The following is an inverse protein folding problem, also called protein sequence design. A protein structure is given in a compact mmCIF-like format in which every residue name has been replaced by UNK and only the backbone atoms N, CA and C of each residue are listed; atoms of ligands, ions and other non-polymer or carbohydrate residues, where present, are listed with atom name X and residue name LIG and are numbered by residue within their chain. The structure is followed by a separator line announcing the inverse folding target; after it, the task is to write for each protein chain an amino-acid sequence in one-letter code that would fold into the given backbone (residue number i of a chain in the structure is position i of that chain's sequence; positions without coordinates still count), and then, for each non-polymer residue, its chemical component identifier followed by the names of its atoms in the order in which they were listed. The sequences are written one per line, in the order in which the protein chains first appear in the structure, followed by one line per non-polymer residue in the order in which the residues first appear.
data_IF_836975740288
#
_entry.id   IF_836975740288
#
_cell.length_a   1.000
_cell.length_b   1.000
_cell.length_c   1.000
_cell.angle_alpha   90.00
_cell.angle_beta   90.00
_cell.angle_gamma   90.00
#
_symmetry.space_group_name_H-M   'P 1'
#
loop_
_entity.id
_entity.type
_entity.pdbx_description
1 polymer ?
#
# COMPACT_ATOMS: atom_id res chain seq x y z
N UNK A 1 -31.11 6.85 -10.30
CA UNK A 1 -30.36 6.31 -9.28
C UNK A 1 -29.67 5.31 -10.36
N UNK A 2 -28.58 5.33 -9.89
CA UNK A 2 -27.82 4.10 -10.65
C UNK A 2 -27.43 2.86 -9.97
N UNK A 3 -27.99 1.51 -9.78
CA UNK A 3 -27.62 0.52 -9.43
C UNK A 3 -26.05 -0.16 -9.25
N UNK A 4 -25.49 -0.19 -8.10
CA UNK A 4 -24.28 -0.53 -8.11
C UNK A 4 -23.81 -1.88 -8.42
N UNK A 5 -22.58 -2.24 -8.87
CA UNK A 5 -22.36 -3.82 -8.89
C UNK A 5 -22.56 -4.52 -7.79
N UNK A 6 -22.62 -5.69 -8.14
CA UNK A 6 -22.74 -6.81 -7.08
C UNK A 6 -21.72 -6.99 -6.19
N UNK A 7 -20.71 -7.06 -6.57
CA UNK A 7 -19.09 -6.83 -5.51
C UNK A 7 -19.21 -5.73 -4.62
N UNK A 8 -19.91 -4.78 -5.17
CA UNK A 8 -20.01 -3.23 -4.16
C UNK A 8 -20.81 -3.89 -3.09
N UNK A 9 -22.09 -4.36 -3.31
CA UNK A 9 -23.35 -4.45 -2.72
C UNK A 9 -22.82 -5.46 -1.46
N UNK A 10 -21.92 -5.88 -2.20
CA UNK A 10 -21.22 -7.34 -0.99
C UNK A 10 -20.16 -6.65 0.02
N UNK A 11 -19.52 -5.68 -0.56
CA UNK A 11 -18.60 -5.59 0.66
C UNK A 11 -18.97 -4.86 2.10
N UNK A 12 -18.94 -5.36 3.28
CA UNK A 12 -19.25 -5.36 4.37
C UNK A 12 -19.04 -3.69 4.77
N UNK A 13 -19.61 -2.90 5.87
CA UNK A 13 -19.02 -1.65 6.49
C UNK A 13 -17.58 -1.84 7.14
N UNK A 14 -17.00 -0.79 6.39
CA UNK A 14 -15.87 -0.42 7.01
C UNK A 14 -15.77 -0.25 8.38
N UNK A 15 -15.05 -1.19 9.08
CA UNK A 15 -15.09 -0.93 10.33
C UNK A 15 -14.30 0.21 11.86
N UNK A 16 -13.21 0.53 10.67
CA UNK A 16 -12.07 1.67 10.89
C UNK A 16 -12.82 3.16 10.56
N UNK A 17 -14.04 3.04 9.86
CA UNK A 17 -14.63 4.58 9.70
C UNK A 17 -15.52 4.61 10.83
N UNK A 18 -16.11 3.40 11.13
CA UNK A 18 -17.42 3.63 12.23
C UNK A 18 -16.64 3.99 13.56
N UNK A 19 -14.96 3.44 13.62
CA UNK A 19 -14.21 4.15 14.95
C UNK A 19 -13.65 5.62 14.57
N UNK A 20 -13.67 5.80 13.19
CA UNK A 20 -12.99 6.87 13.29
C UNK A 20 -14.38 8.21 13.52
N UNK A 21 -15.62 7.64 13.43
CA UNK A 21 -16.18 8.62 13.85
C UNK A 21 -17.06 8.43 14.71
N UNK A 22 -16.81 7.46 16.00
CA UNK A 22 -16.92 7.58 17.13
C UNK A 22 -15.75 8.37 17.95
N UNK A 23 -14.48 8.43 17.74
CA UNK A 23 -13.43 8.73 17.95
C UNK A 23 -13.79 9.94 17.98
N UNK A 24 -14.29 10.74 16.86
CA UNK A 24 -15.11 12.76 16.35
C UNK A 24 -16.09 13.01 17.17
N UNK A 25 -17.35 11.93 17.86
CA UNK A 25 -18.19 12.22 18.60
C UNK A 25 -17.46 12.30 20.24
N UNK A 26 -17.20 11.55 20.39
CA UNK A 26 -16.27 11.31 21.65
C UNK A 26 -15.41 12.88 22.05
N UNK A 27 -14.59 13.10 21.16
CA UNK A 27 -13.77 14.32 20.99
C UNK A 27 -14.79 15.57 21.28
N UNK A 28 -15.88 15.68 20.56
CA UNK A 28 -16.65 16.65 20.46
C UNK A 28 -17.57 16.64 22.07
N UNK A 29 -16.96 15.47 22.59
CA UNK A 29 -17.30 15.71 24.21
C UNK A 29 -16.79 16.54 25.18
N UNK A 30 -15.60 16.66 24.48
CA UNK A 30 -14.33 17.28 25.60
C UNK A 30 -13.42 15.99 26.16
N UNK A 31 -14.07 14.65 25.42
CA UNK A 31 -12.73 13.16 26.45
C UNK A 31 -11.49 13.29 25.68
N UNK A 32 -10.39 13.13 26.48
CA UNK A 32 -9.27 13.17 25.64
C UNK A 32 -9.03 11.30 25.45
N UNK A 33 -8.45 10.88 24.59
CA UNK A 33 -8.69 9.71 23.46
C UNK A 33 -7.06 9.48 23.33
N UNK A 34 -6.81 8.27 23.85
CA UNK A 34 -5.59 7.36 23.67
C UNK A 34 -5.81 6.37 22.44
N UNK A 35 -5.41 6.84 21.35
CA UNK A 35 -5.98 6.19 20.46
C UNK A 35 -4.34 4.89 20.13
N UNK A 36 -5.33 3.06 20.13
CA UNK A 36 -3.92 2.83 20.17
C UNK A 36 -4.32 1.74 18.97
N UNK A 37 -5.51 2.17 18.37
CA UNK A 37 -6.23 1.63 17.31
C UNK A 37 -5.55 1.43 15.89
N UNK A 38 -4.72 2.33 15.72
CA UNK A 38 -4.19 2.28 14.35
C UNK A 38 -3.10 1.99 14.34
N UNK A 39 -2.56 1.17 12.88
CA UNK A 39 -0.67 0.40 12.91
C UNK A 39 -0.30 1.51 12.58
N UNK A 40 -0.35 2.70 12.22
CA UNK A 40 0.64 3.76 11.52
C UNK A 40 2.10 3.89 12.35
N UNK A 41 3.37 4.12 12.02
CA UNK A 41 3.79 4.43 13.00
C UNK A 41 4.14 6.05 13.41
N UNK A 42 3.97 6.21 14.60
CA UNK A 42 4.63 7.74 15.57
C UNK A 42 6.10 8.67 15.03
N UNK A 43 6.72 7.66 14.26
CA UNK A 43 8.40 7.82 14.20
C UNK A 43 8.29 8.08 12.97
N UNK A 44 8.48 9.47 12.49
CA UNK A 44 9.22 10.32 11.33
C UNK A 44 9.37 8.85 10.10
N UNK A 45 9.09 9.20 8.74
CA UNK A 45 10.03 8.53 7.95
C UNK A 45 11.58 8.91 7.96
N UNK A 46 12.78 8.25 8.23
CA UNK A 46 14.38 8.63 8.22
C UNK A 46 14.79 9.51 7.26
N UNK A 47 15.55 10.46 7.12
CA UNK A 47 15.78 11.91 6.73
C UNK A 47 16.51 11.63 5.49
N UNK A 48 17.37 10.64 5.52
CA UNK A 48 18.19 9.94 4.10
C UNK A 48 17.11 9.55 3.09
N UNK A 49 15.77 9.14 3.73
CA UNK A 49 14.58 8.62 2.43
C UNK A 49 14.43 10.05 1.71
N UNK A 50 13.77 10.81 2.62
CA UNK A 50 13.55 11.92 2.47
C UNK A 50 14.09 12.72 1.69
N UNK A 51 15.39 12.96 1.87
CA UNK A 51 16.75 13.52 0.93
C UNK A 51 16.62 13.02 0.37
N UNK A 52 16.51 11.72 -0.62
CA UNK A 52 16.72 10.67 -1.65
C UNK A 52 15.80 11.22 -2.76
N UNK A 53 14.76 11.06 -1.83
CA UNK A 53 13.07 11.71 -2.74
C UNK A 53 13.11 13.02 -3.60
N UNK A 54 13.47 14.14 -2.61
CA UNK A 54 14.37 15.28 -2.78
C UNK A 54 14.62 15.39 -4.50
N UNK A 55 15.79 14.90 -3.85
CA UNK A 55 17.16 14.87 -5.28
C UNK A 55 16.38 14.21 -6.54
N UNK A 56 15.22 12.79 -6.24
CA UNK A 56 15.23 11.89 -7.52
C UNK A 56 14.17 13.12 -8.28
N UNK A 57 13.55 13.92 -7.06
CA UNK A 57 12.42 15.19 -7.57
C UNK A 57 13.06 16.51 -8.50
N UNK A 58 14.34 15.92 -8.45
CA UNK A 58 15.36 17.57 -9.27
C UNK A 58 15.46 16.78 -11.21
N UNK A 59 15.34 15.89 -10.62
CA UNK A 59 16.01 15.15 -12.30
C UNK A 59 14.19 14.94 -13.29
N UNK A 60 13.81 15.81 -14.06
CA UNK A 60 12.92 15.51 -15.17
C UNK A 60 12.60 14.43 -15.32
N UNK A 61 13.42 13.41 -15.43
CA UNK A 61 13.57 12.33 -16.21
C UNK A 61 12.11 11.50 -15.55
N UNK A 62 11.89 11.49 -14.11
CA UNK A 62 11.36 11.07 -12.98
C UNK A 62 10.01 11.40 -12.91
N UNK A 63 9.86 12.58 -14.16
CA UNK A 63 8.52 12.93 -13.94
C UNK A 63 7.74 12.18 -15.20
N UNK A 64 8.38 11.40 -15.78
CA UNK A 64 7.48 10.90 -16.74
C UNK A 64 6.44 9.64 -16.40
N UNK A 65 6.20 8.55 -17.14
CA UNK A 65 5.29 7.51 -16.77
C UNK A 65 6.17 6.56 -16.36
N UNK A 66 6.19 5.93 -15.27
CA UNK A 66 7.22 5.05 -14.91
C UNK A 66 6.70 3.64 -16.09
N UNK A 67 8.07 2.43 -15.81
CA UNK A 67 7.69 1.54 -16.78
C UNK A 67 6.55 0.81 -16.16
N UNK A 68 5.79 -0.02 -16.40
CA UNK A 68 4.61 -0.50 -15.78
C UNK A 68 5.04 -1.54 -14.53
N UNK A 69 5.82 -2.15 -14.59
CA UNK A 69 6.43 -3.28 -13.78
C UNK A 69 7.37 -2.52 -12.70
N UNK A 70 7.13 -1.01 -12.35
CA UNK A 70 7.83 -0.23 -11.67
C UNK A 70 9.59 -0.15 -11.98
N UNK A 71 10.26 1.02 -12.02
CA UNK A 71 11.62 1.13 -12.74
C UNK A 71 12.73 -0.27 -12.14
N UNK A 72 13.48 -0.21 -12.74
CA UNK A 72 14.35 -1.45 -12.43
C UNK A 72 15.21 -1.53 -11.90
N UNK A 73 15.67 -0.36 -11.32
CA UNK A 73 16.99 -0.07 -10.52
C UNK A 73 15.90 -0.18 -8.99
N UNK A 74 15.01 0.04 -8.91
CA UNK A 74 13.99 -0.47 -7.59
C UNK A 74 13.86 -1.73 -7.11
N UNK A 75 13.65 -2.42 -8.75
CA UNK A 75 13.08 -3.90 -8.67
C UNK A 75 14.44 -4.67 -8.20
N UNK A 76 15.79 -4.19 -8.59
CA UNK A 76 16.99 -4.58 -8.52
C UNK A 76 17.41 -4.36 -6.87
N UNK A 77 17.01 -3.26 -6.17
CA UNK A 77 17.41 -3.09 -5.10
C UNK A 77 16.12 -4.09 -4.12
N UNK A 78 15.29 -4.63 -4.50
CA UNK A 78 14.03 -5.47 -3.91
C UNK A 78 15.13 -6.58 -3.68
N UNK A 79 15.68 -7.11 -4.94
CA UNK A 79 15.98 -8.49 -5.02
C UNK A 79 17.47 -8.45 -4.49
N UNK A 80 18.03 -7.65 -3.96
CA UNK A 80 19.05 -7.70 -3.59
C UNK A 80 18.73 -7.97 -2.20
N UNK A 81 17.85 -7.32 -1.51
CA UNK A 81 17.05 -6.79 0.00
C UNK A 81 16.75 -8.02 0.43
N UNK A 82 15.97 -8.86 -0.25
CA UNK A 82 15.68 -10.18 0.14
C UNK A 82 16.60 -10.95 -0.20
N UNK A 83 17.44 -11.03 -0.88
CA UNK A 83 19.02 -12.34 -1.07
C UNK A 83 19.20 -11.78 0.70
N UNK A 84 19.66 -10.30 0.73
CA UNK A 84 20.84 -10.01 2.07
C UNK A 84 19.57 -10.67 3.32
N UNK A 85 18.58 -10.06 3.55
CA UNK A 85 17.63 -9.82 4.38
C UNK A 85 16.98 -11.88 4.14
N UNK A 86 17.09 -12.69 3.76
CA UNK A 86 15.88 -13.96 4.07
C UNK A 86 16.98 -15.18 2.83
N UNK A 87 17.55 -14.32 2.47
CA UNK A 87 18.69 -15.71 1.57
C UNK A 87 17.75 -16.33 0.54
N UNK A 88 17.21 -15.38 -0.28
CA UNK A 88 16.13 -15.60 -1.15
C UNK A 88 16.52 -15.11 -2.50
N UNK A 89 17.23 -15.77 -3.37
CA UNK A 89 17.41 -15.01 -4.97
C UNK A 89 16.38 -14.76 -5.92
N UNK A 90 15.81 -14.05 -5.86
CA UNK A 90 14.86 -13.08 -7.09
C UNK A 90 15.59 -12.12 -8.38
N UNK A 91 15.02 -12.55 -9.25
CA UNK A 91 14.94 -12.86 -10.59
C UNK A 91 14.26 -10.89 -10.78
N UNK A 92 15.02 -9.84 -10.36
CA UNK A 92 14.11 -8.55 -10.58
C UNK A 92 13.59 -8.18 -12.08
N UNK A 93 13.98 -8.87 -13.13
CA UNK A 93 13.36 -8.75 -14.32
C UNK A 93 11.84 -9.57 -14.70
N UNK A 94 11.84 -10.50 -13.74
CA UNK A 94 10.76 -11.81 -13.66
C UNK A 94 9.57 -11.76 -12.32
N UNK A 95 10.23 -11.54 -11.32
CA UNK A 95 10.03 -12.23 -9.63
C UNK A 95 9.93 -10.93 -9.00
N UNK A 96 9.83 -9.56 -9.11
CA UNK A 96 9.85 -8.48 -8.24
C UNK A 96 8.17 -7.43 -9.78
N UNK A 97 7.66 -7.50 -8.33
CA UNK A 97 5.83 -5.77 -9.14
C UNK A 97 6.39 -4.91 -8.30
N UNK A 98 6.83 -3.77 -8.92
CA UNK A 98 6.04 -2.66 -7.53
C UNK A 98 4.74 -2.20 -7.52
N UNK A 99 4.57 -1.86 -6.59
CA UNK A 99 2.50 -1.51 -5.97
C UNK A 99 2.77 -0.31 -5.98
N UNK A 100 1.58 0.15 -5.55
CA UNK A 100 0.98 1.31 -4.96
C UNK A 100 1.18 0.87 -3.56
N UNK A 101 1.56 0.60 -2.79
CA UNK A 101 1.47 -0.21 -1.75
C UNK A 101 0.82 -1.74 -1.48
N UNK A 102 1.02 -2.16 -0.42
CA UNK A 102 0.83 -3.87 0.06
C UNK A 102 -0.64 -4.03 -0.38
N UNK A 103 -1.66 -2.70 -0.19
CA UNK A 103 -3.47 -2.88 -0.10
C UNK A 103 -3.88 -3.15 -1.44
N UNK A 104 -2.77 -2.43 -2.44
CA UNK A 104 -3.10 -2.53 -4.15
C UNK A 104 -3.10 -4.19 -4.38
N UNK A 105 -1.58 -4.86 -4.18
CA UNK A 105 -1.44 -6.04 -4.81
C UNK A 105 -2.44 -7.17 -4.54
N UNK A 106 -2.59 -7.13 -2.88
CA UNK A 106 -3.57 -7.87 -1.84
C UNK A 106 -5.00 -7.37 -2.46
N UNK A 107 -5.66 -6.80 -3.27
CA UNK A 107 -6.41 -6.44 -3.53
C UNK A 107 -6.82 -6.90 -5.22
N UNK A 108 -5.76 -6.89 -6.11
CA UNK A 108 -6.00 -7.14 -7.15
C UNK A 108 -5.56 -8.15 -7.99
N UNK A 109 -4.24 -9.42 -6.71
CA UNK A 109 -4.10 -10.78 -6.50
C UNK A 109 -5.59 -11.81 -7.19
N UNK A 110 -6.64 -11.41 -6.33
CA UNK A 110 -7.39 -12.20 -6.95
C UNK A 110 -8.10 -11.83 -8.26
N UNK A 111 -8.18 -10.91 -8.56
CA UNK A 111 -8.77 -10.87 -10.09
C UNK A 111 -7.51 -11.10 -10.65
N UNK A 112 -6.34 -11.55 -10.65
CA UNK A 112 -5.77 -12.54 -11.36
C UNK A 112 -5.51 -13.55 -11.34
N UNK A 113 -5.94 -14.07 -10.61
CA UNK A 113 -6.08 -16.04 -9.85
C UNK A 113 -7.20 -16.66 -9.48
N UNK A 114 -8.51 -15.87 -9.15
CA UNK A 114 -9.55 -16.94 -8.71
C UNK A 114 -11.11 -16.65 -9.41
N UNK A 115 -11.31 -17.38 -10.19
CA UNK A 115 -12.35 -17.93 -10.80
C UNK A 115 -14.02 -17.94 -9.49
N UNK A 116 -15.05 -17.78 -10.20
CA UNK A 116 -16.10 -17.90 -9.34
C UNK A 116 -16.35 -19.40 -9.11
N UNK A 117 -16.17 -19.26 -7.65
CA UNK A 117 -16.35 -21.25 -6.97
C UNK A 117 -15.41 -21.51 -6.86
N UNK A 118 -13.69 -20.70 -6.91
CA UNK A 118 -12.60 -21.03 -6.25
C UNK A 118 -13.06 -20.94 -4.42
N UNK A 119 -11.80 -21.64 -3.85
CA UNK A 119 -12.09 -21.06 -2.28
C UNK A 119 -10.89 -20.38 -2.20
N UNK A 120 -10.48 -18.99 -1.24
CA UNK A 120 -9.58 -18.56 -1.02
C UNK A 120 -9.84 -18.06 0.46
#
# INVERSE_FOLDING_TARGET
MFKLSERIEKLPPYLFAEIDKLKTEVKQKGVEIIDLGIGDPDIPTPKEIIEAAKQALEDPQNHQYPSYEGSFEFRAAVANWYKDRFNVDLDPQNECLALIGSKEGIAHLPLAFVDKGDYT
#
